data_IF_442069324737
#
_entry.id   IF_442069324737
#
_cell.length_a   1.000
_cell.length_b   1.000
_cell.length_c   1.000
_cell.angle_alpha   90.00
_cell.angle_beta   90.00
_cell.angle_gamma   90.00
#
_symmetry.space_group_name_H-M   'P 1'
#
loop_
_entity.id
_entity.type
_entity.pdbx_description
1 polymer ?
#
# COMPACT_ATOMS: atom_id res chain seq x y z
N UNK A 1 -39.82 -5.34 17.11
CA UNK A 1 -38.88 -4.63 16.28
C UNK A 1 -37.47 -3.83 16.68
N UNK A 2 -38.42 -3.05 17.32
CA UNK A 2 -36.78 -2.51 18.28
C UNK A 2 -35.52 -3.27 18.73
N UNK A 3 -35.66 -4.27 19.15
CA UNK A 3 -34.29 -5.40 19.72
C UNK A 3 -33.75 -5.73 18.30
N UNK A 4 -34.19 -5.86 17.34
CA UNK A 4 -33.74 -6.20 16.22
C UNK A 4 -33.02 -4.93 15.28
N UNK A 5 -33.36 -4.18 15.68
CA UNK A 5 -32.91 -2.98 14.83
C UNK A 5 -31.53 -2.27 16.20
N UNK A 6 -31.85 -2.60 17.18
CA UNK A 6 -30.76 -2.26 18.03
C UNK A 6 -29.15 -3.66 18.26
N UNK A 7 -30.08 -4.43 17.77
CA UNK A 7 -28.66 -5.76 17.52
C UNK A 7 -28.47 -5.77 16.25
N UNK A 8 -28.94 -4.85 14.82
CA UNK A 8 -28.19 -4.72 13.49
C UNK A 8 -27.28 -3.60 13.61
N UNK A 9 -27.74 -2.22 14.42
CA UNK A 9 -26.91 -1.07 14.54
C UNK A 9 -25.18 -1.46 15.42
N UNK A 10 -25.45 -2.32 16.50
CA UNK A 10 -24.71 -2.87 17.30
C UNK A 10 -23.75 -3.61 16.35
N UNK A 11 -24.35 -4.39 15.18
CA UNK A 11 -23.38 -5.57 14.30
C UNK A 11 -23.24 -4.89 13.31
N UNK A 12 -23.39 -3.34 12.81
CA UNK A 12 -22.87 -2.74 11.58
C UNK A 12 -21.67 -2.01 12.32
N UNK A 13 -21.87 -1.48 13.67
CA UNK A 13 -20.57 -0.85 14.14
C UNK A 13 -18.92 -1.61 13.78
N UNK A 14 -18.64 -1.44 12.76
CA UNK A 14 -17.36 -1.62 12.81
C UNK A 14 -17.38 -3.12 11.62
N UNK A 15 -17.33 -3.41 10.61
CA UNK A 15 -17.69 -4.35 9.60
C UNK A 15 -15.84 -3.80 8.15
N UNK A 16 -15.10 -3.77 9.31
CA UNK A 16 -13.79 -3.96 8.26
C UNK A 16 -13.62 -5.23 8.32
N UNK A 17 -13.54 -5.79 7.19
CA UNK A 17 -13.44 -6.79 6.68
C UNK A 17 -12.49 -7.28 7.07
N UNK A 18 -12.09 -8.79 7.54
CA UNK A 18 -10.47 -9.41 8.07
C UNK A 18 -10.21 -9.10 6.63
N UNK A 19 -10.24 -9.31 4.89
CA UNK A 19 -9.50 -9.19 4.21
C UNK A 19 -8.79 -7.68 4.00
N UNK A 20 -9.55 -6.84 4.20
CA UNK A 20 -9.49 -5.15 4.12
C UNK A 20 -8.23 -5.16 4.95
N UNK A 21 -8.56 -5.77 6.46
CA UNK A 21 -7.17 -5.62 7.31
C UNK A 21 -5.20 -5.90 6.62
N UNK A 22 -5.79 -7.47 6.29
CA UNK A 22 -4.38 -7.94 5.38
C UNK A 22 -3.74 -7.18 4.65
N UNK A 23 -5.09 -6.70 3.59
CA UNK A 23 -4.79 -6.32 2.13
C UNK A 23 -4.05 -4.31 2.74
N UNK A 24 -4.49 -3.59 3.80
CA UNK A 24 -4.07 -2.62 4.54
C UNK A 24 -2.52 -2.86 4.64
N UNK A 25 -2.15 -3.89 5.76
CA UNK A 25 -0.99 -4.56 6.30
C UNK A 25 -0.14 -4.79 5.11
N UNK A 26 -0.35 -5.28 4.32
CA UNK A 26 0.50 -5.40 3.00
C UNK A 26 1.07 -4.02 2.20
N UNK A 27 0.05 -2.98 2.15
CA UNK A 27 0.28 -2.12 1.56
C UNK A 27 0.99 -0.92 2.13
N UNK A 28 1.03 -1.09 3.41
CA UNK A 28 1.91 -0.39 4.33
C UNK A 28 3.33 -1.00 4.31
N UNK A 29 3.30 -2.58 4.47
CA UNK A 29 4.93 -2.94 4.10
C UNK A 29 5.68 -2.51 2.74
N UNK A 30 4.28 -2.69 1.72
CA UNK A 30 5.23 -2.07 0.76
C UNK A 30 5.69 -0.78 0.84
N UNK A 31 5.13 0.07 1.21
CA UNK A 31 4.82 1.60 1.19
C UNK A 31 5.95 1.73 1.96
N UNK A 32 6.36 1.03 2.76
CA UNK A 32 7.78 1.63 3.84
C UNK A 32 8.72 0.82 2.77
N UNK A 33 8.46 0.09 2.27
CA UNK A 33 10.11 -0.85 1.76
C UNK A 33 10.12 0.48 0.18
N UNK A 34 9.68 1.02 0.16
CA UNK A 34 9.71 2.54 -1.15
C UNK A 34 10.24 3.33 -0.35
N UNK A 35 9.89 3.45 1.05
CA UNK A 35 10.47 4.36 1.65
C UNK A 35 11.72 4.28 1.87
N UNK A 36 12.52 3.05 2.22
CA UNK A 36 13.48 2.90 3.17
C UNK A 36 14.27 2.63 1.73
N UNK A 37 13.97 1.60 1.15
CA UNK A 37 15.31 1.21 0.11
C UNK A 37 14.20 1.20 -1.54
N UNK A 38 13.56 2.44 -2.14
CA UNK A 38 12.99 2.29 -3.55
C UNK A 38 13.65 1.72 -4.77
N UNK A 39 14.96 1.03 -4.16
CA UNK A 39 15.78 0.34 -5.61
C UNK A 39 15.20 -0.96 -5.53
N UNK A 40 14.67 -1.14 -4.70
CA UNK A 40 14.39 -3.09 -4.43
C UNK A 40 12.84 -3.20 -4.97
N UNK A 41 12.09 -1.85 -5.06
CA UNK A 41 10.62 -2.34 -6.25
C UNK A 41 11.26 -2.04 -7.31
N UNK A 42 12.18 -1.39 -7.58
CA UNK A 42 12.51 -1.19 -9.34
C UNK A 42 13.27 -2.58 -9.71
N UNK A 43 14.04 -3.51 -8.76
CA UNK A 43 14.88 -4.37 -9.02
C UNK A 43 14.28 -5.45 -9.54
N UNK A 44 13.06 -5.48 -8.43
CA UNK A 44 11.77 -6.75 -8.63
C UNK A 44 11.21 -6.45 -10.11
N UNK A 45 11.01 -5.02 -10.25
CA UNK A 45 10.09 -4.88 -11.68
C UNK A 45 10.76 -4.92 -12.56
N UNK A 46 11.83 -4.72 -12.77
CA UNK A 46 12.94 -4.93 -13.94
C UNK A 46 13.16 -6.33 -14.00
N UNK A 47 13.16 -7.06 -13.26
CA UNK A 47 13.62 -8.82 -13.40
C UNK A 47 12.29 -8.94 -14.04
N UNK A 48 10.95 -8.91 -13.44
CA UNK A 48 9.78 -9.22 -14.37
C UNK A 48 9.66 -8.83 -15.90
N UNK A 49 10.59 -7.08 -16.16
CA UNK A 49 10.14 -6.97 -17.34
C UNK A 49 11.12 -7.03 -18.52
N UNK A 50 12.04 -7.83 -17.93
CA UNK A 50 13.70 -8.71 -18.26
C UNK A 50 12.90 -9.39 -19.54
N UNK A 51 12.14 -10.13 -19.37
CA UNK A 51 11.12 -11.14 -20.42
C UNK A 51 10.17 -10.29 -21.69
N UNK A 52 9.67 -8.98 -21.25
CA UNK A 52 8.58 -8.27 -21.86
C UNK A 52 8.99 -7.27 -22.45
N UNK A 53 10.37 -6.56 -22.40
CA UNK A 53 10.97 -4.99 -22.51
C UNK A 53 12.54 -5.15 -23.21
N UNK A 54 12.47 -4.73 -24.45
CA UNK A 54 14.12 -4.68 -25.08
C UNK A 54 15.19 -4.15 -23.85
N UNK A 55 14.62 -3.49 -22.98
CA UNK A 55 15.74 -2.59 -22.44
C UNK A 55 14.98 -2.25 -20.79
N UNK A 56 14.99 -2.95 -20.19
CA UNK A 56 14.39 -2.18 -18.82
C UNK A 56 15.23 -2.09 -17.71
N UNK A 57 16.73 -1.76 -18.27
CA UNK A 57 17.75 -1.14 -17.17
C UNK A 57 18.08 0.26 -17.58
N UNK A 58 16.93 0.61 -19.00
CA UNK A 58 17.69 2.30 -19.19
C UNK A 58 16.05 3.20 -18.99
N UNK A 59 15.48 2.09 -18.43
CA UNK A 59 14.16 2.80 -17.66
C UNK A 59 14.82 3.22 -15.58
N UNK A 60 15.97 2.68 -15.49
CA UNK A 60 16.13 2.74 -13.84
C UNK A 60 16.17 4.73 -13.17
N UNK A 61 15.18 4.91 -12.70
CA UNK A 61 14.92 6.01 -11.71
C UNK A 61 16.84 6.38 -11.53
N UNK A 62 16.62 7.94 -11.85
CA UNK A 62 17.50 8.48 -11.53
C UNK A 62 18.32 8.49 -9.78
N UNK A 63 18.71 9.07 -9.17
CA UNK A 63 19.46 9.50 -7.70
C UNK A 63 18.00 10.12 -7.22
N UNK A 64 17.59 11.41 -8.33
CA UNK A 64 16.07 12.28 -7.90
C UNK A 64 14.61 11.43 -7.84
N UNK A 65 14.93 10.57 -8.75
CA UNK A 65 14.08 9.97 -9.20
C UNK A 65 14.04 9.12 -7.74
N UNK A 66 14.18 8.31 -7.52
CA UNK A 66 14.40 7.65 -6.06
C UNK A 66 14.19 8.32 -4.71
N UNK A 67 14.74 9.99 -4.84
CA UNK A 67 13.70 10.82 -3.59
C UNK A 67 12.44 10.93 -4.25
N UNK A 68 12.05 11.36 -5.10
CA UNK A 68 10.85 11.41 -4.88
C UNK A 68 9.85 10.56 -5.29
N UNK A 69 10.22 9.23 -4.92
CA UNK A 69 9.98 7.89 -4.61
C UNK A 69 9.68 7.89 -3.46
N UNK A 70 10.60 7.89 -2.54
CA UNK A 70 10.53 8.35 -1.19
C UNK A 70 9.61 9.20 -0.56
N UNK A 71 9.19 10.30 -1.31
CA UNK A 71 8.36 11.36 -0.88
C UNK A 71 6.91 10.66 -1.28
N UNK A 72 6.69 10.24 -2.25
CA UNK A 72 5.71 9.58 -2.63
C UNK A 72 5.28 8.43 -1.60
N UNK A 73 6.07 7.30 -1.52
CA UNK A 73 6.30 6.55 -0.56
C UNK A 73 5.07 7.27 0.97
N UNK A 74 6.35 8.05 1.28
CA UNK A 74 5.72 8.76 2.53
C UNK A 74 4.61 9.27 2.80
N UNK A 75 3.95 9.63 1.49
CA UNK A 75 2.47 10.73 1.68
C UNK A 75 1.70 9.01 1.43
N UNK A 76 2.13 7.66 0.92
CA UNK A 76 0.89 7.10 0.62
C UNK A 76 1.22 6.33 2.23
N UNK A 77 1.87 6.30 2.75
CA UNK A 77 2.02 5.45 4.33
C UNK A 77 0.92 6.42 5.22
N UNK A 78 0.99 7.78 5.14
CA UNK A 78 0.67 8.52 6.03
C UNK A 78 -1.17 8.41 5.66
N UNK A 79 -1.10 8.25 4.29
CA UNK A 79 -2.60 7.98 3.76
C UNK A 79 -3.13 6.56 4.28
N UNK A 80 -2.20 5.82 4.15
CA UNK A 80 -2.72 4.50 4.73
C UNK A 80 -2.69 4.03 5.48
N UNK A 81 -2.14 4.59 6.45
CA UNK A 81 -2.07 4.51 8.20
C UNK A 81 -3.62 5.11 8.74
N UNK A 82 -3.57 6.28 7.96
CA UNK A 82 -5.29 6.85 8.29
C UNK A 82 -6.52 6.55 7.88
N UNK A 83 -6.23 5.61 6.71
CA UNK A 83 -7.44 4.59 6.15
C UNK A 83 -7.78 3.55 7.17
N UNK A 84 -6.29 3.00 7.53
CA UNK A 84 -6.39 1.91 8.89
C UNK A 84 -6.61 2.52 9.81
N UNK A 85 -6.68 3.21 10.78
CA UNK A 85 -7.08 4.26 11.81
C UNK A 85 -8.78 4.31 11.58
N UNK A 86 -8.96 4.49 10.82
CA UNK A 86 -10.09 5.31 10.59
C UNK A 86 -11.29 4.15 10.59
N UNK A 87 -10.93 3.05 9.77
CA UNK A 87 -11.82 1.58 9.80
C UNK A 87 -11.42 0.65 10.48
N UNK A 88 -11.00 0.89 11.14
CA UNK A 88 -10.68 -0.17 12.81
C UNK A 88 -11.36 0.23 13.15
#
# INVERSE_FOLDING_TARGET
>A
MEHSAIVRVASDGGNSSPAFIVFMCLFLIMGLVQVIRPQLLWRMNSRMQRGWVKNPEGTEPTGKGYAMQRVTGVVFLAFATWMLVHNI
#
